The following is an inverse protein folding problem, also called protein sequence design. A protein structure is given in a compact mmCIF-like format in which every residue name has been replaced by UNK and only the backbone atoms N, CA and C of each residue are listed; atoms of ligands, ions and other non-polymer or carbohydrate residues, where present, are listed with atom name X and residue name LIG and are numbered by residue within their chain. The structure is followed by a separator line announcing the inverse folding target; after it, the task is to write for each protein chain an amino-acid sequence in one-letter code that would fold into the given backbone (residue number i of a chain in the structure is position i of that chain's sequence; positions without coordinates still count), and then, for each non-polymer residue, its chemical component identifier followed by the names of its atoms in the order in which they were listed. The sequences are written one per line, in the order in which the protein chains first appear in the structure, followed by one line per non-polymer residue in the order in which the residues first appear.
data_IF_635512471797
#
_entry.id   IF_635512471797
#
_cell.length_a   1.000
_cell.length_b   1.000
_cell.length_c   1.000
_cell.angle_alpha   90.00
_cell.angle_beta   90.00
_cell.angle_gamma   90.00
#
_symmetry.space_group_name_H-M   'P 1'
#
loop_
_entity.id
_entity.type
_entity.pdbx_description
1 polymer ?
#
# COMPACT_ATOMS: atom_id res chain seq x y z
N UNK A 1 4.75 -13.50 -19.62
CA UNK A 1 4.85 -13.59 -18.64
C UNK A 1 3.43 -13.49 -17.36
N UNK A 2 2.26 -13.55 -18.26
CA UNK A 2 1.21 -13.90 -17.72
C UNK A 2 0.84 -15.14 -17.49
N UNK A 3 1.17 -15.94 -16.75
CA UNK A 3 0.98 -17.38 -16.09
C UNK A 3 2.19 -18.10 -16.02
N UNK A 4 2.98 -17.88 -15.36
CA UNK A 4 4.04 -18.18 -14.42
C UNK A 4 3.32 -17.97 -13.32
N UNK A 5 4.00 -19.43 -12.17
CA UNK A 5 3.28 -18.97 -10.55
C UNK A 5 4.44 -18.14 -10.54
N UNK A 6 3.86 -17.30 -9.58
CA UNK A 6 4.37 -16.49 -8.61
C UNK A 6 4.44 -16.82 -7.16
N UNK A 7 5.62 -17.08 -6.68
CA UNK A 7 6.46 -16.69 -5.21
C UNK A 7 6.90 -15.71 -4.41
N UNK A 8 6.01 -16.02 -3.08
CA UNK A 8 5.80 -14.30 -2.62
C UNK A 8 7.16 -14.87 -1.22
N UNK A 9 8.19 -14.24 -1.84
CA UNK A 9 9.39 -14.45 -0.66
C UNK A 9 9.15 -13.99 0.74
N UNK A 10 7.68 -14.38 1.59
CA UNK A 10 7.35 -14.01 2.73
C UNK A 10 6.45 -15.18 2.75
N UNK A 11 6.13 -14.98 4.26
CA UNK A 11 5.01 -15.89 5.13
C UNK A 11 4.07 -14.87 4.65
N UNK A 12 2.63 -16.04 4.23
CA UNK A 12 1.41 -15.80 4.41
C UNK A 12 1.09 -14.80 5.15
N UNK A 13 1.17 -14.87 6.44
CA UNK A 13 0.71 -13.80 7.70
C UNK A 13 2.07 -12.51 7.54
N UNK A 14 3.04 -12.30 6.83
CA UNK A 14 4.02 -11.46 6.77
C UNK A 14 2.88 -10.13 5.96
N UNK A 15 3.15 -9.01 6.79
CA UNK A 15 2.34 -7.59 5.96
C UNK A 15 2.76 -6.46 6.28
N UNK A 16 2.68 -5.36 5.29
CA UNK A 16 2.96 -4.38 5.46
C UNK A 16 1.92 -2.71 5.62
N UNK A 17 2.35 -1.62 5.72
CA UNK A 17 1.87 -0.58 6.02
C UNK A 17 1.94 0.18 4.34
N UNK A 18 1.32 0.57 3.90
CA UNK A 18 1.29 1.25 2.43
C UNK A 18 0.36 2.10 1.92
N UNK A 19 0.42 3.02 0.93
CA UNK A 19 0.29 4.11 0.94
C UNK A 19 0.14 4.26 -0.97
N UNK A 20 -1.24 4.14 -1.65
CA UNK A 20 -1.30 4.16 -2.67
C UNK A 20 -0.34 5.38 -3.50
N UNK A 21 0.13 5.81 -4.38
CA UNK A 21 0.87 6.78 -4.85
C UNK A 21 0.06 8.33 -4.91
N UNK A 22 -1.29 7.78 -5.49
CA UNK A 22 -1.75 9.65 -5.15
C UNK A 22 -2.14 9.72 -4.41
N UNK A 23 -2.42 9.33 -2.96
CA UNK A 23 -2.92 9.69 -2.12
C UNK A 23 -0.86 10.32 -1.67
N UNK A 24 0.27 9.95 -1.53
CA UNK A 24 1.38 10.39 -1.58
C UNK A 24 1.50 12.03 -1.92
N UNK A 25 0.75 11.77 -3.31
CA UNK A 25 1.03 13.17 -3.83
C UNK A 25 0.47 14.02 -3.39
N UNK A 26 -0.82 13.75 -3.49
CA UNK A 26 -2.56 14.39 -2.83
C UNK A 26 -1.82 14.89 -1.72
N UNK A 27 -1.00 14.55 -0.46
CA UNK A 27 -0.79 14.13 0.91
C UNK A 27 0.49 15.90 0.80
N UNK A 28 1.24 16.21 -0.04
CA UNK A 28 2.40 16.95 -0.33
C UNK A 28 1.86 18.13 -0.47
N UNK A 29 0.50 18.30 -1.73
CA UNK A 29 -0.13 19.12 -2.08
C UNK A 29 -0.76 19.90 -0.85
N UNK A 30 -1.79 18.74 -0.41
CA UNK A 30 -2.51 19.79 0.85
C UNK A 30 -1.83 20.10 2.16
N UNK A 31 -0.64 19.50 2.18
CA UNK A 31 0.39 20.03 3.56
C UNK A 31 0.81 21.40 3.15
N UNK A 32 0.95 21.45 1.37
CA UNK A 32 1.92 22.79 1.25
C UNK A 32 0.41 23.96 0.74
N UNK A 33 -0.51 23.63 1.10
CA UNK A 33 -1.72 25.00 0.96
C UNK A 33 -2.03 24.62 2.57
N UNK A 34 -1.95 23.83 3.41
CA UNK A 34 -2.18 23.80 4.66
C UNK A 34 -1.78 25.11 5.15
N UNK A 35 -2.68 26.04 6.08
CA UNK A 35 -2.67 27.58 6.99
C UNK A 35 -1.16 27.16 7.79
N UNK A 36 -0.27 28.10 7.69
CA UNK A 36 0.79 27.44 8.31
C UNK A 36 0.60 27.67 10.04
N UNK A 37 -0.32 28.25 10.35
CA UNK A 37 -0.73 28.31 11.89
C UNK A 37 -1.38 26.97 12.14
N UNK A 38 -1.66 26.24 11.41
CA UNK A 38 -2.21 24.54 11.72
C UNK A 38 -1.28 23.66 11.43
N UNK A 39 -0.34 24.12 11.10
CA UNK A 39 1.09 23.34 10.95
C UNK A 39 1.65 23.22 12.64
N UNK A 40 1.99 21.94 13.41
CA UNK A 40 1.62 22.37 14.59
C UNK A 40 3.29 21.40 14.45
N UNK A 41 3.89 20.42 13.66
CA UNK A 41 5.16 19.29 13.50
C UNK A 41 5.49 19.64 12.51
N UNK A 42 7.07 19.87 12.92
CA UNK A 42 7.90 19.43 11.38
C UNK A 42 8.22 17.99 10.76
N UNK A 43 7.15 17.07 11.66
CA UNK A 43 7.16 15.97 10.99
C UNK A 43 5.86 15.26 10.67
N UNK A 44 5.04 14.79 9.52
CA UNK A 44 3.57 14.05 10.12
C UNK A 44 4.24 12.67 9.01
N UNK A 45 3.42 11.43 10.36
CA UNK A 45 3.66 10.11 9.38
C UNK A 45 2.07 10.45 9.02
N UNK A 46 2.03 9.60 7.84
CA UNK A 46 0.39 9.07 6.81
C UNK A 46 0.48 7.63 7.15
N UNK A 47 -1.07 7.36 7.32
CA UNK A 47 -1.26 6.06 6.85
C UNK A 47 -1.78 5.64 5.82
N UNK A 48 -1.89 4.38 4.70
CA UNK A 48 -2.98 4.27 3.69
C UNK A 48 -3.92 3.25 4.24
N UNK A 49 -3.07 2.21 4.09
CA UNK A 49 -3.78 0.65 4.28
C UNK A 49 -2.70 0.04 4.77
N UNK A 50 -3.39 -1.42 5.51
CA UNK A 50 -2.09 -2.71 5.57
C UNK A 50 -2.70 -3.78 4.90
N UNK A 51 -1.93 -4.74 4.27
CA UNK A 51 -1.92 -5.74 4.11
C UNK A 51 -1.20 -6.74 4.13
N UNK A 52 -1.50 -8.29 3.92
CA UNK A 52 -0.82 -9.36 4.57
C UNK A 52 -0.19 -10.34 2.72
N UNK A 53 0.74 -10.73 2.69
CA UNK A 53 1.01 -11.51 1.43
C UNK A 53 -0.02 -12.40 0.91
N UNK A 54 -0.84 -13.26 2.17
CA UNK A 54 -2.02 -13.96 2.07
C UNK A 54 -3.25 -13.15 1.28
N UNK A 55 -3.36 -11.87 1.84
CA UNK A 55 -4.53 -11.09 1.53
C UNK A 55 -4.38 -10.52 -0.43
N UNK A 56 -3.22 -10.31 -0.19
CA UNK A 56 -2.47 -9.92 -1.89
C UNK A 56 -3.00 -10.82 -2.70
N UNK A 57 -2.38 -12.20 -2.17
CA UNK A 57 -2.51 -13.27 -3.16
C UNK A 57 -3.94 -13.82 -3.70
N UNK A 58 -4.94 -13.53 -2.29
CA UNK A 58 -6.44 -13.82 -2.61
C UNK A 58 -7.11 -13.03 -3.28
N UNK A 59 -6.66 -11.64 -2.85
CA UNK A 59 -7.50 -10.61 -4.08
C UNK A 59 -6.94 -11.09 -5.50
N UNK A 60 -5.54 -11.39 -5.56
CA UNK A 60 -5.38 -11.08 -7.25
C UNK A 60 -5.88 -12.58 -7.74
N UNK A 61 -5.93 -13.86 -7.23
CA UNK A 61 -6.60 -14.67 -7.56
C UNK A 61 -8.43 -14.50 -7.60
N UNK A 62 -9.14 -13.81 -7.10
CA UNK A 62 -10.46 -13.24 -7.53
C UNK A 62 -10.22 -12.55 -8.69
N UNK A 63 -9.21 -11.47 -8.95
CA UNK A 63 -9.51 -10.81 -10.53
C UNK A 63 -9.14 -11.77 -11.50
N UNK A 64 -8.16 -12.61 -11.33
CA UNK A 64 -7.62 -13.25 -12.07
C UNK A 64 -7.62 -14.93 -11.27
N UNK A 65 -8.67 -15.59 -12.03
CA UNK A 65 -8.79 -16.90 -11.41
C UNK A 65 -7.58 -17.96 -11.77
N UNK A 66 -7.08 -17.77 -12.53
CA UNK A 66 -5.43 -18.55 -13.42
C UNK A 66 -4.68 -18.33 -12.36
N UNK A 67 -4.32 -17.25 -11.80
CA UNK A 67 -3.36 -16.84 -11.09
C UNK A 67 -3.00 -17.67 -9.85
N UNK A 68 -1.55 -18.28 -10.15
CA UNK A 68 -1.12 -19.32 -9.00
C UNK A 68 0.19 -18.35 -8.35
N UNK A 69 0.06 -19.01 -7.08
CA UNK A 69 0.90 -18.47 -6.09
C UNK A 69 1.21 -19.64 -5.09
N UNK A 70 2.42 -18.89 -4.36
CA UNK A 70 3.08 -19.94 -3.26
C UNK A 70 3.67 -18.97 -2.36
N UNK A 71 4.11 -19.42 -0.91
CA UNK A 71 4.69 -18.63 0.10
C UNK A 71 5.72 -19.30 0.23
N UNK A 72 7.27 -18.77 0.02
CA UNK A 72 8.39 -19.65 0.36
C UNK A 72 9.42 -18.47 1.20
N UNK A 73 9.39 -18.06 2.24
CA UNK A 73 9.74 -17.23 2.99
C UNK A 73 11.45 -17.16 2.65
N UNK A 74 12.38 -15.91 1.96
CA UNK A 74 13.19 -15.89 1.95
C UNK A 74 13.80 -14.99 3.45
N UNK A 75 14.60 -15.76 4.51
CA UNK A 75 14.98 -15.44 5.61
C UNK A 75 15.53 -13.97 5.72
N UNK A 76 16.08 -13.34 4.81
CA UNK A 76 16.72 -12.37 4.74
C UNK A 76 15.89 -11.12 4.53
N UNK A 77 14.52 -11.38 3.16
CA UNK A 77 13.47 -10.69 2.82
C UNK A 77 12.37 -10.13 3.93
N UNK A 78 12.14 -11.57 5.14
CA UNK A 78 11.53 -11.86 5.74
C UNK A 78 11.21 -11.16 7.24
N UNK A 79 12.91 -10.84 7.45
CA UNK A 79 13.26 -10.37 8.62
C UNK A 79 13.77 -8.67 8.56
N UNK A 80 13.30 -8.10 7.36
CA UNK A 80 13.61 -6.91 7.21
C UNK A 80 12.27 -6.11 7.01
N UNK A 81 11.04 -7.02 6.49
CA UNK A 81 9.94 -6.84 7.05
C UNK A 81 9.38 -6.97 7.81
N UNK A 82 9.11 -7.57 8.31
CA UNK A 82 9.14 -7.85 10.20
C UNK A 82 9.50 -6.51 11.02
N UNK A 83 10.24 -6.19 10.77
CA UNK A 83 10.86 -4.92 11.13
C UNK A 83 10.39 -3.77 11.11
N UNK A 84 9.22 -3.88 9.84
CA UNK A 84 8.26 -2.59 10.25
C UNK A 84 7.16 -2.35 10.21
N UNK A 85 6.19 -1.36 10.84
CA UNK A 85 4.90 -1.48 11.71
C UNK A 85 3.99 -1.83 10.57
N UNK A 86 3.29 -2.20 11.16
CA UNK A 86 1.80 -2.95 10.96
C UNK A 86 1.07 -2.00 10.24
N UNK A 87 0.91 -0.75 11.16
CA UNK A 87 -0.03 0.23 11.40
C UNK A 87 1.10 1.94 11.65
N UNK A 88 0.57 2.85 11.07
CA UNK A 88 1.34 4.00 11.10
C UNK A 88 0.18 4.84 11.84
N UNK A 89 0.38 5.77 12.55
CA UNK A 89 -0.87 6.69 13.61
C UNK A 89 -0.84 8.10 12.55
N UNK A 90 -1.64 8.67 11.85
CA UNK A 90 -1.98 9.65 11.19
C UNK A 90 -2.58 10.60 11.71
N UNK A 91 -2.91 10.60 13.10
CA UNK A 91 -3.64 11.38 14.28
C UNK A 91 -3.35 13.09 13.83
N UNK A 92 -1.59 13.08 13.76
CA UNK A 92 -1.24 14.44 13.89
C UNK A 92 -1.60 14.92 12.48
N UNK A 93 -1.79 14.90 11.17
CA UNK A 93 -2.02 15.23 10.27
C UNK A 93 -3.27 14.94 9.90
N UNK A 94 -4.52 14.37 10.40
CA UNK A 94 -5.78 14.62 10.91
C UNK A 94 -5.81 15.93 11.25
N UNK A 95 -5.14 15.71 12.83
CA UNK A 95 -5.57 16.86 13.39
C UNK A 95 -5.23 18.61 12.64
N UNK A 96 -4.46 18.61 12.04
CA UNK A 96 -3.58 20.10 11.86
C UNK A 96 -4.01 20.38 10.81
N UNK A 97 -4.34 19.59 9.40
CA UNK A 97 -4.74 19.68 7.92
C UNK A 97 -5.53 18.62 7.45
N UNK A 98 -6.32 17.85 8.15
CA UNK A 98 -7.51 17.37 7.72
C UNK A 98 -7.30 15.91 6.51
N UNK A 99 -6.32 15.57 7.02
CA UNK A 99 -5.72 14.56 6.04
C UNK A 99 -6.51 12.70 6.57
N UNK A 100 -6.84 12.75 5.02
CA UNK A 100 -7.33 11.30 4.85
C UNK A 100 -6.76 10.31 3.88
N UNK A 101 -6.81 9.21 4.03
CA UNK A 101 -6.34 8.96 2.53
C UNK A 101 -8.05 8.31 1.76
N UNK A 102 -7.45 8.37 0.48
CA UNK A 102 -8.81 7.95 -0.35
C UNK A 102 -8.36 6.87 -1.26
N UNK A 103 -7.59 5.72 -0.72
CA UNK A 103 -7.39 4.92 -1.46
C UNK A 103 -6.90 3.68 -0.16
N UNK A 104 -8.13 2.64 -0.18
CA UNK A 104 -8.01 1.67 0.47
C UNK A 104 -7.05 0.39 -0.22
N UNK A 105 -6.54 -0.63 0.33
CA UNK A 105 -6.45 -2.04 -0.13
C UNK A 105 -6.74 -2.14 -1.61
N UNK A 106 -8.42 -2.70 -1.07
CA UNK A 106 -8.91 -2.88 -2.84
C UNK A 106 -9.17 -1.92 -3.95
N UNK A 107 -9.49 -0.76 -3.33
CA UNK A 107 -9.47 0.33 -4.30
C UNK A 107 -7.89 0.65 -5.19
N UNK A 108 -6.84 0.44 -3.91
CA UNK A 108 -5.32 0.61 -4.97
C UNK A 108 -4.96 -0.45 -5.30
N UNK A 109 -5.44 -1.89 -5.39
CA UNK A 109 -5.27 -3.16 -6.30
C UNK A 109 -5.90 -2.66 -7.68
N UNK A 110 -7.22 -2.09 -6.97
CA UNK A 110 -8.06 -2.06 -8.84
C UNK A 110 -7.32 -0.99 -9.53
N UNK A 111 -6.98 0.14 -8.92
CA UNK A 111 -6.46 1.23 -9.63
C UNK A 111 -5.00 0.78 -10.13
N UNK A 112 -4.11 -0.08 -10.03
CA UNK A 112 -2.95 -0.83 -10.12
C UNK A 112 -3.04 -1.62 -11.34
N UNK A 113 -4.28 -2.36 -11.36
CA UNK A 113 -4.69 -3.30 -12.09
C UNK A 113 -5.27 -2.48 -13.68
N UNK A 114 -6.24 -1.50 -13.45
CA UNK A 114 -6.57 -0.71 -14.55
C UNK A 114 -5.07 -0.10 -15.11
N UNK A 115 -4.27 0.55 -14.56
CA UNK A 115 -2.92 1.02 -15.21
C UNK A 115 -2.26 0.51 -16.02
N UNK A 116 -2.39 -0.85 -15.48
CA UNK A 116 -1.34 -2.26 -16.43
C UNK A 116 -2.40 -2.38 -17.23
N UNK A 117 -3.22 -2.83 -17.51
CA UNK A 117 -4.31 -3.20 -18.81
C UNK A 117 -4.05 -1.77 -19.38
N UNK A 118 -3.99 -0.73 -19.55
CA UNK A 118 -3.94 0.50 -20.23
C UNK A 118 -2.13 0.27 -21.24
N UNK A 119 -1.55 0.63 -20.04
CA UNK A 119 -0.30 -0.06 -20.51
C UNK A 119 -0.39 -0.78 -21.43
N UNK A 120 -0.82 -2.26 -21.28
CA UNK A 120 -0.42 -3.37 -22.57
C UNK A 120 -1.48 -3.10 -23.36
N UNK A 121 -2.08 -2.06 -24.07
CA UNK A 121 -2.66 -1.58 -25.01
C UNK A 121 -1.88 -0.85 -25.52
N UNK A 122 -0.70 -0.57 -25.59
CA UNK A 122 0.21 0.13 -26.40
C UNK A 122 1.70 -1.00 -26.81
#
# INVERSE_FOLDING_TARGET
ALGDPFNFPVSKETGMSCMFLDDVIRSIFEISLAPRACIQSHAYNLHGFHFTAKQLGEKLKQVYPGFEYSFEADPDVESMIIGWPDEVISTSATRDWNWKPEFDFENSIKAMLESLTQVSMF
#
